data_IF_327744283987
#
_entry.id   IF_327744283987
#
_cell.length_a   1.000
_cell.length_b   1.000
_cell.length_c   1.000
_cell.angle_alpha   90.00
_cell.angle_beta   90.00
_cell.angle_gamma   90.00
#
_symmetry.space_group_name_H-M   'P 1'
#
loop_
_entity.id
_entity.type
_entity.pdbx_description
1 polymer ?
#
# COMPACT_ATOMS: atom_id res chain seq x y z
N UNK A 1 28.89 13.92 13.98
CA UNK A 1 27.93 12.95 13.89
C UNK A 1 27.78 12.24 14.97
N UNK A 2 26.65 11.44 15.20
CA UNK A 2 26.53 11.04 16.51
C UNK A 2 26.46 9.69 17.03
N UNK A 3 27.26 9.18 18.08
CA UNK A 3 27.30 7.82 18.74
C UNK A 3 26.53 7.90 19.87
N UNK A 4 25.74 7.00 19.86
CA UNK A 4 24.71 6.97 20.97
C UNK A 4 25.37 5.53 21.77
N UNK A 5 25.66 6.17 23.53
CA UNK A 5 26.20 4.72 24.06
C UNK A 5 25.50 3.97 24.48
N UNK A 6 25.17 2.59 24.64
CA UNK A 6 24.30 1.27 24.65
C UNK A 6 24.43 0.17 25.64
N UNK A 7 25.51 0.57 26.39
CA UNK A 7 25.52 0.00 27.57
C UNK A 7 27.03 0.33 28.34
N UNK A 8 27.22 -0.37 29.65
CA UNK A 8 28.44 0.89 30.20
C UNK A 8 29.49 -0.24 30.24
N UNK A 9 29.94 -0.86 28.82
CA UNK A 9 30.96 -1.29 28.20
C UNK A 9 31.59 -0.87 27.53
N UNK A 10 30.51 0.26 27.04
CA UNK A 10 31.42 1.16 25.64
C UNK A 10 31.03 0.59 24.42
N UNK A 11 29.87 -0.21 24.50
CA UNK A 11 29.17 -0.31 22.91
C UNK A 11 28.32 0.86 22.61
N UNK A 12 28.41 1.54 21.39
CA UNK A 12 27.91 2.38 20.95
C UNK A 12 27.36 2.13 19.71
N UNK A 13 25.94 2.84 19.31
CA UNK A 13 25.14 2.37 18.05
C UNK A 13 25.38 4.38 17.51
N UNK A 14 25.65 3.64 16.36
CA UNK A 14 25.47 4.94 14.89
C UNK A 14 24.18 4.96 15.08
N UNK A 15 23.68 6.39 15.28
CA UNK A 15 22.59 7.03 14.83
C UNK A 15 22.66 8.23 13.91
N UNK A 16 21.26 8.42 12.69
CA UNK A 16 21.23 9.71 12.46
C UNK A 16 19.40 10.03 12.60
N UNK A 17 19.98 11.29 13.21
CA UNK A 17 18.24 11.58 13.64
C UNK A 17 17.91 13.27 12.91
N UNK A 18 16.97 12.78 12.28
CA UNK A 18 16.56 14.18 11.14
C UNK A 18 16.12 15.54 11.85
N UNK A 19 16.52 15.09 12.96
CA UNK A 19 15.92 16.77 13.95
C UNK A 19 14.62 16.71 14.20
N UNK A 20 14.12 17.44 15.52
CA UNK A 20 12.54 18.15 15.52
C UNK A 20 11.70 18.38 14.40
N UNK A 21 10.34 18.03 14.44
CA UNK A 21 9.69 19.08 13.40
C UNK A 21 9.27 20.09 14.54
N UNK A 22 9.49 21.34 13.55
CA UNK A 22 8.92 22.44 14.39
C UNK A 22 8.46 22.74 15.92
N UNK A 23 8.96 23.85 16.11
CA UNK A 23 8.45 24.26 17.54
C UNK A 23 6.96 24.31 18.26
N UNK A 24 5.81 23.75 17.34
CA UNK A 24 4.35 24.49 17.47
C UNK A 24 3.90 22.79 17.61
N UNK A 25 4.41 21.69 16.57
CA UNK A 25 4.28 20.19 16.82
C UNK A 25 4.95 19.47 18.18
N UNK A 26 5.48 19.68 18.78
CA UNK A 26 6.38 19.13 19.13
C UNK A 26 6.36 18.13 20.65
N UNK A 27 4.97 18.34 21.08
CA UNK A 27 4.09 18.11 21.93
C UNK A 27 2.75 16.54 21.64
N UNK A 28 3.19 16.36 20.12
CA UNK A 28 1.85 15.49 19.42
C UNK A 28 3.10 14.56 18.76
N UNK A 29 4.75 14.87 18.44
CA UNK A 29 5.47 14.13 17.95
C UNK A 29 5.27 12.63 18.32
N UNK A 30 4.90 11.39 17.47
CA UNK A 30 5.92 10.22 18.00
C UNK A 30 6.81 9.97 17.15
N UNK A 31 8.12 9.57 17.95
CA UNK A 31 9.58 9.42 17.58
C UNK A 31 9.63 7.60 16.76
N UNK A 32 9.81 7.75 15.59
CA UNK A 32 10.13 6.02 15.13
C UNK A 32 11.14 6.40 15.03
N UNK A 33 11.56 4.85 15.67
CA UNK A 33 13.40 4.35 15.50
C UNK A 33 13.16 3.18 14.66
N UNK A 34 14.03 3.80 13.31
CA UNK A 34 13.79 2.34 12.15
C UNK A 34 15.80 1.76 12.67
N UNK A 35 14.85 0.77 12.67
CA UNK A 35 16.40 -0.22 13.11
C UNK A 35 16.25 -1.02 11.02
N UNK A 36 17.24 -1.04 11.06
CA UNK A 36 17.48 -2.04 9.71
C UNK A 36 17.22 -3.71 9.78
N UNK A 37 17.02 -4.12 9.12
CA UNK A 37 17.54 -5.83 8.58
C UNK A 37 19.27 -5.99 8.37
N UNK A 38 19.28 -6.89 8.13
CA UNK A 38 20.73 -7.53 8.17
C UNK A 38 21.26 -7.67 6.39
N UNK A 39 22.20 -7.20 6.40
CA UNK A 39 23.06 -6.54 5.28
C UNK A 39 22.62 -4.87 4.95
N UNK A 40 21.72 -4.20 5.79
CA UNK A 40 21.56 -2.62 5.07
C UNK A 40 22.12 -2.04 6.24
N UNK A 41 23.04 -0.69 6.42
CA UNK A 41 23.05 0.24 7.24
C UNK A 41 22.40 1.06 7.53
N UNK A 42 22.31 2.10 8.51
CA UNK A 42 21.54 3.40 8.54
C UNK A 42 21.84 4.64 7.63
N UNK A 43 22.65 4.04 6.38
CA UNK A 43 23.10 5.58 5.36
C UNK A 43 21.97 5.76 4.71
N UNK A 44 20.65 6.07 4.93
CA UNK A 44 19.56 5.61 3.89
C UNK A 44 19.63 7.21 3.90
N UNK A 45 20.33 7.78 2.55
CA UNK A 45 20.17 9.25 1.86
C UNK A 45 18.97 9.33 0.56
N UNK A 46 18.66 8.91 1.78
CA UNK A 46 16.66 9.38 0.83
C UNK A 46 15.91 10.33 1.61
N UNK A 47 15.04 11.06 0.10
CA UNK A 47 14.22 11.98 0.66
C UNK A 47 13.04 11.14 0.89
N UNK A 48 12.83 10.75 1.68
CA UNK A 48 10.85 10.42 1.70
C UNK A 48 9.58 11.63 1.77
N UNK A 49 8.54 10.94 1.07
CA UNK A 49 7.25 12.03 0.56
C UNK A 49 6.72 10.96 0.49
N UNK A 50 5.71 11.32 2.02
CA UNK A 50 4.80 10.56 1.96
C UNK A 50 3.03 11.51 1.25
N UNK A 51 2.55 10.45 0.52
CA UNK A 51 1.43 11.37 -0.27
C UNK A 51 -0.04 11.00 -0.08
N UNK A 52 -0.63 12.07 0.36
CA UNK A 52 -2.22 11.21 0.53
C UNK A 52 -2.74 11.40 -0.95
N UNK A 53 -3.42 10.36 -1.14
CA UNK A 53 -3.87 10.13 -2.39
C UNK A 53 -5.81 11.11 -1.98
N UNK A 54 -6.29 11.25 -3.35
CA UNK A 54 -7.87 12.27 -3.06
C UNK A 54 -8.76 11.75 -1.76
N UNK A 55 -9.32 12.14 -1.02
CA UNK A 55 -10.34 11.66 -0.28
C UNK A 55 -9.84 11.49 0.89
N UNK A 56 -8.44 11.09 1.03
CA UNK A 56 -7.75 11.46 2.70
C UNK A 56 -7.67 12.80 3.18
N UNK A 57 -7.35 12.46 4.30
CA UNK A 57 -7.02 14.12 4.77
C UNK A 57 -5.79 15.38 4.26
N UNK A 58 -6.49 16.21 4.44
CA UNK A 58 -5.71 17.19 3.58
C UNK A 58 -5.88 16.93 2.18
N UNK A 59 -6.41 16.43 1.16
CA UNK A 59 -6.47 16.16 -0.31
C UNK A 59 -8.02 16.51 -0.22
N UNK A 60 -7.93 16.93 -1.58
CA UNK A 60 -9.46 16.91 -2.08
C UNK A 60 -10.40 15.50 -2.16
N UNK A 61 -11.41 15.36 -2.00
CA UNK A 61 -12.54 14.61 -1.91
C UNK A 61 -12.97 14.54 -3.16
N UNK A 62 -13.09 13.23 -3.83
CA UNK A 62 -14.50 12.58 -4.63
C UNK A 62 -15.69 13.67 -4.92
N UNK A 63 -15.80 13.73 -5.96
CA UNK A 63 -17.17 14.79 -6.65
C UNK A 63 -17.92 13.61 -6.37
N UNK A 64 -18.97 13.66 -6.31
CA UNK A 64 -20.49 12.49 -6.58
C UNK A 64 -20.17 12.06 -7.94
N UNK A 65 -20.44 12.31 -8.72
CA UNK A 65 -20.13 11.65 -10.18
C UNK A 65 -18.87 10.92 -10.42
N UNK A 66 -17.52 11.73 -9.78
CA UNK A 66 -16.23 10.37 -9.49
C UNK A 66 -16.51 9.18 -8.93
N UNK A 67 -17.48 9.47 -7.90
CA UNK A 67 -17.70 8.23 -6.83
C UNK A 67 -19.43 7.18 -7.59
N UNK A 68 -20.03 7.87 -8.10
CA UNK A 68 -20.82 7.18 -9.06
C UNK A 68 -19.49 6.15 -10.23
N UNK A 69 -18.30 7.06 -10.59
CA UNK A 69 -17.85 5.99 -11.69
C UNK A 69 -16.71 4.48 -10.77
N UNK A 70 -16.73 4.95 -9.47
CA UNK A 70 -16.14 3.65 -8.78
C UNK A 70 -17.23 3.13 -8.29
N UNK A 71 -18.78 2.97 -8.49
CA UNK A 71 -19.48 2.39 -8.56
C UNK A 71 -20.09 2.11 -9.32
N UNK A 72 -19.42 1.82 -10.38
CA UNK A 72 -19.67 1.52 -11.65
C UNK A 72 -19.89 -0.07 -11.53
N UNK A 73 -21.07 -0.65 -12.16
CA UNK A 73 -20.09 -2.34 -12.86
C UNK A 73 -19.58 -2.15 -14.28
N UNK A 74 -19.75 -1.18 -15.09
CA UNK A 74 -19.37 -0.82 -16.14
C UNK A 74 -17.78 -0.69 -16.06
N UNK A 75 -16.79 -2.13 -16.63
CA UNK A 75 -15.90 -1.77 -16.74
C UNK A 75 -14.86 -0.73 -17.60
N UNK A 76 -15.48 -0.19 -18.46
CA UNK A 76 -14.70 1.07 -19.17
C UNK A 76 -14.96 2.42 -18.25
N UNK A 77 -15.89 2.56 -17.39
CA UNK A 77 -16.14 3.35 -16.88
C UNK A 77 -15.02 3.58 -15.49
N UNK A 78 -14.82 2.34 -15.20
CA UNK A 78 -13.49 1.51 -13.95
C UNK A 78 -12.97 1.95 -14.52
N UNK A 79 -11.94 1.25 -15.41
CA UNK A 79 -10.56 1.76 -16.35
C UNK A 79 -10.47 3.50 -16.49
N UNK A 80 -11.59 4.33 -16.94
CA UNK A 80 -11.38 5.67 -17.00
C UNK A 80 -10.98 6.18 -15.76
N UNK A 81 -11.71 5.73 -14.86
CA UNK A 81 -11.47 6.39 -13.07
C UNK A 81 -9.95 6.03 -13.33
N UNK A 82 -9.36 4.71 -13.30
CA UNK A 82 -8.01 4.21 -12.84
C UNK A 82 -6.75 4.98 -13.90
N UNK A 83 -7.24 5.63 -15.28
CA UNK A 83 -6.36 5.89 -16.33
C UNK A 83 -6.32 7.38 -15.34
N UNK A 84 -7.77 8.21 -14.89
CA UNK A 84 -7.31 9.47 -14.11
C UNK A 84 -6.79 9.34 -13.03
N UNK A 85 -6.58 8.28 -12.01
CA UNK A 85 -5.88 8.60 -10.89
C UNK A 85 -4.35 7.99 -10.98
N UNK A 86 -4.03 7.75 -12.68
CA UNK A 86 -2.93 7.38 -12.97
C UNK A 86 -2.22 8.78 -13.84
N UNK A 87 -3.10 9.53 -14.45
CA UNK A 87 -2.99 11.21 -14.84
C UNK A 87 -2.17 11.76 -13.34
N UNK A 88 -2.88 12.00 -12.55
CA UNK A 88 -2.87 12.95 -11.41
C UNK A 88 -1.70 12.39 -10.76
N UNK A 89 -1.62 11.06 -10.90
CA UNK A 89 0.26 10.83 -9.67
C UNK A 89 1.50 11.29 -10.94
N UNK A 90 1.26 11.27 -12.22
CA UNK A 90 1.60 11.37 -13.08
C UNK A 90 1.74 13.03 -12.55
N UNK A 91 0.66 13.93 -12.76
CA UNK A 91 1.11 15.22 -12.99
C UNK A 91 1.86 15.60 -11.32
N UNK A 92 1.31 14.90 -10.16
CA UNK A 92 1.89 15.31 -9.04
C UNK A 92 3.28 15.27 -9.09
N UNK A 93 4.05 14.05 -9.64
CA UNK A 93 4.93 13.80 -9.66
C UNK A 93 5.81 14.36 -10.63
N UNK A 94 5.64 14.81 -11.59
CA UNK A 94 6.64 15.89 -12.61
C UNK A 94 6.57 16.90 -11.78
N UNK A 95 5.22 17.56 -11.55
CA UNK A 95 5.32 19.03 -10.47
C UNK A 95 6.36 19.03 -9.53
N UNK A 96 6.56 17.38 -8.51
CA UNK A 96 6.98 17.35 -7.24
C UNK A 96 8.68 17.68 -7.69
N UNK A 97 9.21 17.11 -9.28
CA UNK A 97 10.80 16.93 -9.68
C UNK A 97 10.42 18.27 -9.82
N UNK A 98 10.65 18.84 -10.80
CA UNK A 98 10.42 20.22 -10.76
C UNK A 98 10.91 21.42 -9.64
N UNK A 99 9.77 21.49 -8.56
CA UNK A 99 9.88 21.83 -7.89
C UNK A 99 10.71 22.23 -6.84
N UNK A 100 11.08 20.99 -6.30
CA UNK A 100 12.15 20.20 -5.15
C UNK A 100 13.49 19.96 -5.78
N UNK A 101 13.70 20.08 -7.46
CA UNK A 101 14.98 20.11 -8.22
C UNK A 101 15.55 18.70 -8.09
N UNK A 102 14.51 18.36 -8.07
CA UNK A 102 15.23 16.60 -8.26
C UNK A 102 16.22 16.31 -9.28
N UNK A 103 17.28 15.31 -8.67
CA UNK A 103 18.26 15.31 -9.86
C UNK A 103 18.06 14.11 -10.58
N UNK A 104 18.15 14.55 -11.94
CA UNK A 104 18.20 13.51 -13.08
C UNK A 104 18.93 11.98 -12.29
N UNK A 105 18.31 10.78 -12.95
CA UNK A 105 18.32 9.15 -12.91
C UNK A 105 19.78 9.73 -13.52
N UNK A 106 20.95 8.57 -13.16
CA UNK A 106 22.01 8.85 -13.87
C UNK A 106 22.67 7.59 -12.80
N UNK A 107 23.65 7.29 -13.55
CA UNK A 107 24.42 6.03 -12.97
C UNK A 107 26.21 6.42 -13.22
N UNK A 108 26.57 6.54 -11.65
CA UNK A 108 27.87 6.65 -11.13
C UNK A 108 28.19 6.19 -10.52
N UNK A 109 29.46 5.35 -11.33
CA UNK A 109 30.53 4.38 -10.58
C UNK A 109 29.83 2.66 -10.17
N UNK A 110 29.23 2.33 -11.71
CA UNK A 110 27.91 1.41 -11.26
C UNK A 110 26.83 1.05 -10.26
N UNK A 111 26.34 2.22 -9.59
CA UNK A 111 25.22 2.65 -9.05
C UNK A 111 24.65 4.05 -9.59
N UNK A 112 23.37 3.46 -9.60
CA UNK A 112 22.31 4.10 -9.63
C UNK A 112 21.74 5.12 -8.87
N UNK A 113 22.32 6.70 -9.44
CA UNK A 113 22.08 8.11 -8.64
C UNK A 113 20.86 8.75 -9.04
N UNK A 114 20.04 9.28 -8.17
CA UNK A 114 19.13 10.50 -8.73
C UNK A 114 18.08 9.93 -8.64
N UNK A 115 17.17 10.74 -9.25
CA UNK A 115 16.11 9.74 -9.89
C UNK A 115 14.64 9.60 -9.07
N UNK A 116 13.33 9.25 -9.13
CA UNK A 116 12.86 8.87 -7.86
C UNK A 116 12.01 7.79 -7.65
N UNK A 117 12.17 6.89 -7.06
CA UNK A 117 11.43 5.32 -6.67
C UNK A 117 9.78 5.83 -6.31
N UNK A 118 8.88 4.96 -7.14
CA UNK A 118 7.49 4.80 -6.25
C UNK A 118 8.24 3.75 -5.29
N UNK A 119 7.16 4.09 -4.20
CA UNK A 119 6.75 3.22 -3.30
C UNK A 119 5.42 2.86 -2.66
N UNK A 120 4.71 2.23 -3.22
CA UNK A 120 3.13 1.69 -2.76
C UNK A 120 2.99 0.38 -1.58
N UNK A 121 2.28 0.42 -0.92
CA UNK A 121 1.95 -0.23 -0.01
C UNK A 121 0.22 -1.02 -0.04
N UNK A 122 0.14 -2.32 0.28
CA UNK A 122 -1.18 -2.91 0.06
C UNK A 122 -1.94 -2.84 -1.33
N UNK A 123 -3.28 -2.48 -0.89
CA UNK A 123 -4.19 -1.60 -2.37
C UNK A 123 -3.75 -0.45 -3.33
N UNK A 124 -2.75 0.55 -1.86
CA UNK A 124 -1.92 1.32 -3.05
C UNK A 124 -1.12 0.88 -4.02
N UNK A 125 -0.80 -0.09 -4.42
CA UNK A 125 -0.03 -0.73 -5.50
C UNK A 125 -0.89 -1.18 -6.72
N UNK A 126 -2.77 -0.61 -6.79
CA UNK A 126 -3.50 -0.35 -7.74
C UNK A 126 -2.78 1.59 -8.63
N UNK A 127 -2.57 2.37 -7.72
CA UNK A 127 -2.16 3.38 -8.56
C UNK A 127 -0.69 3.07 -8.98
N UNK A 128 -0.14 2.70 -8.14
CA UNK A 128 1.60 2.09 -9.17
C UNK A 128 1.53 1.49 -10.58
N UNK A 129 0.42 0.43 -10.31
CA UNK A 129 -0.13 -0.37 -11.21
C UNK A 129 -0.42 0.32 -12.97
N UNK A 130 -1.33 1.23 -12.07
CA UNK A 130 -2.53 1.91 -12.96
C UNK A 130 -1.66 2.83 -13.96
N UNK A 131 -0.70 3.51 -13.04
CA UNK A 131 0.72 4.88 -13.95
C UNK A 131 1.67 4.05 -14.76
N UNK A 132 1.73 2.85 -14.62
CA UNK A 132 2.62 2.13 -15.66
C UNK A 132 1.39 1.13 -16.77
N UNK A 133 0.04 0.83 -16.78
CA UNK A 133 -0.61 0.33 -17.22
C UNK A 133 -1.40 1.35 -18.09
N UNK A 134 -1.50 2.97 -17.89
CA UNK A 134 -2.06 3.84 -18.73
C UNK A 134 -1.00 4.74 -19.14
N UNK A 135 0.37 4.31 -19.18
CA UNK A 135 1.74 5.13 -19.44
C UNK A 135 1.22 5.86 -20.52
N UNK A 136 0.06 5.42 -21.86
CA UNK A 136 -0.09 5.79 -22.85
C UNK A 136 -1.34 7.14 -23.26
N UNK A 137 -2.00 6.79 -21.61
CA UNK A 137 -2.72 8.09 -21.42
C UNK A 137 -1.92 9.83 -21.33
N UNK A 138 -0.63 9.51 -20.09
CA UNK A 138 -0.10 10.17 -19.82
C UNK A 138 0.88 10.93 -21.14
N UNK A 139 0.28 12.66 -21.36
CA UNK A 139 1.16 13.37 -22.25
C UNK A 139 2.31 12.90 -22.97
N UNK A 140 2.99 12.81 -24.14
CA UNK A 140 3.86 12.77 -24.54
C UNK A 140 5.21 13.23 -23.60
N UNK A 141 5.41 14.67 -23.67
CA UNK A 141 6.07 15.36 -22.90
C UNK A 141 6.21 14.63 -21.37
N UNK A 142 5.09 14.84 -20.35
CA UNK A 142 5.74 13.93 -19.10
C UNK A 142 5.66 12.27 -19.48
N UNK A 143 5.64 11.78 -20.06
CA UNK A 143 5.89 10.31 -20.19
C UNK A 143 7.43 10.72 -20.97
N UNK A 144 7.79 11.13 -21.14
CA UNK A 144 9.40 11.36 -21.69
C UNK A 144 10.13 11.82 -20.66
N UNK A 145 9.65 13.19 -20.31
CA UNK A 145 10.12 13.34 -18.54
C UNK A 145 10.36 11.92 -17.60
N UNK A 146 9.73 11.40 -17.73
CA UNK A 146 9.84 10.47 -16.46
C UNK A 146 10.48 9.30 -16.98
N UNK A 147 11.09 9.32 -18.10
CA UNK A 147 12.41 8.39 -18.71
C UNK A 147 13.46 8.99 -18.27
N UNK A 148 13.66 10.41 -17.80
CA UNK A 148 15.04 10.66 -16.98
C UNK A 148 14.85 10.72 -15.48
N UNK A 149 13.80 10.43 -14.69
CA UNK A 149 14.02 10.07 -13.48
C UNK A 149 13.68 9.29 -12.99
N UNK A 150 12.06 8.43 -13.54
CA UNK A 150 12.00 6.97 -12.86
C UNK A 150 13.13 6.00 -12.87
N UNK A 151 13.10 5.52 -11.33
CA UNK A 151 14.19 4.93 -11.16
C UNK A 151 13.85 3.52 -10.26
N UNK A 152 12.43 3.42 -10.16
CA UNK A 152 12.02 2.32 -9.48
C UNK A 152 10.76 1.98 -9.04
N UNK A 153 9.85 1.48 -9.37
CA UNK A 153 8.82 1.28 -8.37
C UNK A 153 8.60 -0.21 -7.84
N UNK A 154 8.07 -0.17 -6.59
CA UNK A 154 8.15 -1.42 -5.64
C UNK A 154 6.86 -0.87 -4.94
N UNK A 155 6.20 -2.57 -5.43
CA UNK A 155 5.10 -3.13 -4.90
C UNK A 155 5.54 -3.45 -3.35
N UNK A 156 4.78 -2.88 -2.33
CA UNK A 156 5.58 -3.60 -1.14
C UNK A 156 4.19 -4.68 -0.38
N UNK A 157 4.32 -5.58 -0.20
CA UNK A 157 2.99 -6.37 0.36
C UNK A 157 1.25 -6.16 -0.97
N UNK A 158 1.47 -6.30 -2.12
CA UNK A 158 0.51 -6.24 -2.45
C UNK A 158 -0.86 -7.15 -2.48
N UNK A 159 -1.67 -7.07 -2.77
CA UNK A 159 -2.51 -7.58 -2.65
C UNK A 159 -3.39 -8.71 -4.09
N UNK A 160 -3.56 -9.89 -4.17
CA UNK A 160 -3.72 -10.45 -5.53
C UNK A 160 -4.58 -9.42 -6.74
N UNK A 161 -4.99 -8.91 -5.98
CA UNK A 161 -6.31 -7.82 -6.58
C UNK A 161 -5.96 -6.55 -7.63
N UNK A 162 -4.45 -6.26 -7.34
CA UNK A 162 -3.23 -5.29 -7.67
C UNK A 162 -2.66 -6.37 -9.06
N UNK A 163 -3.07 -7.23 -9.33
CA UNK A 163 -2.50 -7.72 -10.93
C UNK A 163 -3.68 -7.98 -11.46
N UNK A 164 -4.66 -7.97 -10.77
CA UNK A 164 -6.44 -8.00 -11.70
C UNK A 164 -6.37 -9.75 -11.56
N UNK A 165 -5.63 -10.71 -10.59
CA UNK A 165 -5.96 -11.94 -10.33
C UNK A 165 -7.14 -12.50 -9.68
N UNK A 166 -7.57 -13.38 -10.23
CA UNK A 166 -8.91 -13.50 -9.89
C UNK A 166 -8.64 -14.03 -7.86
N UNK A 167 -9.36 -13.25 -7.27
CA UNK A 167 -9.86 -14.14 -5.43
C UNK A 167 -9.72 -15.74 -5.70
N UNK A 168 -9.01 -16.30 -4.88
CA UNK A 168 -9.25 -17.59 -5.06
C UNK A 168 -10.51 -18.09 -4.76
N UNK A 169 -11.08 -18.96 -4.89
CA UNK A 169 -12.89 -19.30 -4.29
C UNK A 169 -12.60 -19.81 -3.14
N UNK A 170 -11.79 -19.65 -2.21
CA UNK A 170 -11.46 -19.91 -0.94
C UNK A 170 -11.67 -19.17 -0.18
N UNK A 171 -11.25 -17.77 -0.51
CA UNK A 171 -10.65 -16.86 0.13
C UNK A 171 -11.89 -16.11 0.55
N UNK A 172 -12.27 -16.11 1.84
CA UNK A 172 -13.85 -15.23 2.23
C UNK A 172 -13.20 -13.78 2.76
N UNK A 173 -14.02 -12.71 1.95
CA UNK A 173 -13.20 -11.06 2.23
C UNK A 173 -14.90 -10.50 2.38
N UNK A 174 -14.77 -10.19 3.70
CA UNK A 174 -16.17 -9.79 4.44
C UNK A 174 -16.98 -8.32 3.63
N UNK A 175 -15.48 -7.94 3.52
CA UNK A 175 -16.25 -6.68 2.67
C UNK A 175 -17.04 -7.01 1.05
N UNK A 176 -17.04 -8.13 0.48
CA UNK A 176 -18.16 -8.37 -0.62
C UNK A 176 -19.19 -9.63 -0.50
N UNK A 177 -19.02 -10.06 0.97
CA UNK A 177 -20.10 -10.84 1.88
C UNK A 177 -21.76 -10.01 1.84
N UNK A 178 -22.59 -10.37 0.71
CA UNK A 178 -24.08 -10.06 0.51
C UNK A 178 -25.05 -9.86 1.96
N UNK A 179 -24.43 -11.09 2.87
CA UNK A 179 -25.11 -11.47 4.02
C UNK A 179 -25.06 -10.52 5.08
N UNK A 180 -23.72 -9.56 5.24
CA UNK A 180 -23.05 -8.58 5.97
C UNK A 180 -23.47 -6.95 5.40
N UNK A 181 -24.30 -6.23 6.43
CA UNK A 181 -24.85 -4.91 5.88
C UNK A 181 -23.33 -4.27 6.13
N UNK A 182 -23.49 -2.83 5.51
CA UNK A 182 -22.34 -2.38 5.39
C UNK A 182 -21.78 -1.41 6.73
N UNK A 183 -22.49 -1.15 7.73
CA UNK A 183 -22.06 -0.90 9.09
C UNK A 183 -21.37 -2.48 9.34
N UNK A 184 -21.65 -3.78 9.24
CA UNK A 184 -21.21 -4.92 9.73
C UNK A 184 -19.29 -5.01 9.26
N UNK A 185 -19.63 -4.82 7.57
CA UNK A 185 -18.47 -4.32 6.83
C UNK A 185 -17.10 -3.82 7.16
N UNK A 186 -18.01 -2.55 7.64
CA UNK A 186 -16.52 -1.35 8.52
C UNK A 186 -16.60 -1.53 9.76
N UNK A 187 -17.20 -2.48 10.21
CA UNK A 187 -16.66 -3.31 11.68
C UNK A 187 -15.86 -4.17 11.72
N UNK A 188 -16.25 -5.36 10.43
CA UNK A 188 -15.23 -6.67 10.79
C UNK A 188 -14.01 -6.03 10.14
N UNK A 189 -14.02 -5.08 9.49
CA UNK A 189 -12.55 -4.58 8.32
C UNK A 189 -11.73 -4.39 8.89
N UNK A 190 -11.30 -3.51 10.10
CA UNK A 190 -10.02 -3.38 10.81
C UNK A 190 -9.18 -5.17 11.32
N UNK A 191 -10.27 -5.98 11.94
CA UNK A 191 -9.92 -7.11 12.48
C UNK A 191 -9.22 -8.03 11.10
N UNK A 192 -10.07 -7.91 10.25
CA UNK A 192 -9.92 -9.05 8.96
C UNK A 192 -8.60 -8.74 8.53
N UNK A 193 -8.78 -7.05 7.93
CA UNK A 193 -7.47 -6.64 7.23
C UNK A 193 -5.77 -7.08 8.08
N UNK A 194 -6.33 -6.82 8.88
CA UNK A 194 -4.90 -6.91 10.24
C UNK A 194 -4.77 -8.05 10.79
N UNK A 195 -5.32 -9.06 10.66
CA UNK A 195 -5.54 -10.80 11.05
C UNK A 195 -4.06 -11.21 10.70
N UNK A 196 -3.74 -12.03 11.52
CA UNK A 196 -2.56 -12.41 10.96
C UNK A 196 -3.07 -13.55 10.69
N UNK A 197 -2.37 -14.38 9.45
CA UNK A 197 -2.85 -15.68 9.07
C UNK A 197 -1.43 -16.62 8.32
N UNK A 198 -1.90 -17.57 9.85
CA UNK A 198 -1.02 -18.56 9.76
C UNK A 198 -0.82 -19.44 8.41
N UNK A 199 0.21 -19.50 7.80
CA UNK A 199 0.41 -19.82 6.68
C UNK A 199 1.07 -21.47 7.36
N UNK A 200 0.45 -22.20 7.54
CA UNK A 200 0.41 -23.56 7.53
C UNK A 200 0.95 -24.13 6.39
N UNK A 201 2.73 -23.94 5.45
CA UNK A 201 3.15 -23.86 4.64
C UNK A 201 3.32 -25.64 4.90
N UNK A 202 3.31 -26.75 5.62
CA UNK A 202 3.44 -27.87 5.94
C UNK A 202 1.87 -28.75 5.34
N UNK A 203 0.93 -27.90 5.07
CA UNK A 203 -0.34 -28.96 4.78
C UNK A 203 -0.46 -28.17 2.95
N UNK A 204 0.07 -27.11 2.59
CA UNK A 204 0.53 -26.77 1.23
C UNK A 204 1.30 -27.28 0.41
N UNK A 205 2.49 -27.93 1.19
CA UNK A 205 3.62 -28.33 0.45
C UNK A 205 3.11 -29.76 0.59
N UNK A 206 2.49 -30.01 1.46
CA UNK A 206 2.32 -31.35 1.26
C UNK A 206 1.14 -32.42 0.26
N UNK A 207 0.64 -31.00 -0.28
CA UNK A 207 -0.67 -31.31 -0.84
C UNK A 207 0.52 -31.95 -2.89
N UNK A 208 0.11 -32.89 -3.35
CA UNK A 208 0.72 -32.80 -4.29
C UNK A 208 0.40 -32.25 -5.65
N UNK A 209 -1.08 -31.42 -5.58
CA UNK A 209 -1.91 -30.93 -6.28
C UNK A 209 -1.86 -29.70 -5.41
N UNK A 210 -1.52 -28.48 -6.35
CA UNK A 210 -1.51 -27.33 -6.29
C UNK A 210 -2.86 -26.78 -6.24
N UNK A 211 -4.20 -27.54 -6.49
CA UNK A 211 -5.40 -26.86 -6.47
C UNK A 211 -6.71 -27.61 -5.65
N UNK A 212 -5.81 -28.24 -4.61
CA UNK A 212 -6.37 -28.83 -3.92
C UNK A 212 -6.47 -28.38 -2.46
N UNK A 213 -6.89 -26.91 -2.01
CA UNK A 213 -7.26 -26.15 -0.76
C UNK A 213 -8.62 -26.70 0.22
N UNK A 214 -8.27 -26.84 1.68
CA UNK A 214 -9.15 -27.10 2.65
C UNK A 214 -10.57 -26.19 2.62
N UNK A 215 -11.57 -27.38 3.05
CA UNK A 215 -12.82 -26.58 2.86
C UNK A 215 -13.14 -25.20 3.75
N UNK A 216 -14.10 -24.82 3.70
CA UNK A 216 -14.89 -23.95 4.66
C UNK A 216 -14.64 -24.31 5.69
N UNK A 217 -14.80 -25.29 6.35
CA UNK A 217 -15.06 -26.22 7.58
C UNK A 217 -13.82 -26.44 8.41
N UNK A 218 -13.24 -26.86 6.80
CA UNK A 218 -11.54 -27.20 7.22
C UNK A 218 -10.74 -25.60 7.91
N UNK A 219 -10.96 -24.43 7.27
CA UNK A 219 -10.62 -23.27 7.53
C UNK A 219 -10.99 -22.60 8.85
N UNK A 220 -12.38 -22.56 9.44
CA UNK A 220 -12.98 -22.35 10.41
C UNK A 220 -12.31 -22.80 11.24
N UNK A 221 -11.89 -24.20 11.19
CA UNK A 221 -11.70 -25.44 12.09
C UNK A 221 -10.26 -25.23 12.44
N UNK A 222 -9.42 -24.72 11.33
CA UNK A 222 -8.26 -24.10 11.66
C UNK A 222 -7.97 -23.17 12.64
N UNK A 223 -8.68 -22.14 11.88
CA UNK A 223 -8.68 -20.36 12.88
C UNK A 223 -9.07 -20.81 14.03
N UNK A 224 -10.16 -21.23 14.35
CA UNK A 224 -10.40 -22.04 15.50
C UNK A 224 -9.67 -22.66 16.23
N UNK A 225 -8.81 -23.49 15.64
CA UNK A 225 -7.44 -24.03 16.33
C UNK A 225 -6.63 -23.80 16.42
N UNK A 226 -6.20 -22.56 15.77
CA UNK A 226 -5.31 -21.56 15.67
C UNK A 226 -4.75 -20.44 17.28
N UNK A 227 -6.28 -20.40 17.79
CA UNK A 227 -6.14 -19.10 18.96
C UNK A 227 -4.89 -19.87 20.00
N UNK A 228 -4.33 -20.80 19.98
CA UNK A 228 -3.32 -20.96 21.51
C UNK A 228 -1.85 -20.09 21.54
N UNK A 229 -1.36 -19.37 20.18
CA UNK A 229 0.27 -19.18 20.08
C UNK A 229 0.12 -17.53 18.96
N UNK A 230 -0.60 -17.29 18.78
CA UNK A 230 -0.64 -16.05 18.15
C UNK A 230 -1.23 -14.80 18.64
N UNK A 231 0.05 -13.77 18.61
CA UNK A 231 -0.40 -11.99 18.61
C UNK A 231 -1.80 -12.23 18.03
N UNK A 232 -2.90 -11.34 18.78
CA UNK A 232 -4.00 -10.86 17.80
C UNK A 232 -3.96 -10.01 16.94
N UNK A 233 -4.94 -9.37 15.91
CA UNK A 233 -4.64 -8.82 15.14
C UNK A 233 -3.70 -7.29 15.45
N UNK A 234 -3.62 -6.85 14.32
CA UNK A 234 -2.38 -5.83 14.82
C UNK A 234 -3.47 -4.65 15.50
N UNK A 235 -4.41 -4.16 14.85
CA UNK A 235 -5.50 -3.62 15.22
C UNK A 235 -5.93 -3.89 17.05
N UNK A 236 -6.00 -5.17 17.41
CA UNK A 236 -6.62 -5.18 18.94
C UNK A 236 -5.11 -5.26 19.28
N UNK A 237 -4.09 -4.70 19.48
CA UNK A 237 -2.48 -4.96 20.07
C UNK A 237 -2.30 -3.06 20.02
N UNK A 238 -3.11 -2.36 19.31
CA UNK A 238 -2.87 -0.70 19.37
C UNK A 238 -3.38 -0.24 20.63
N UNK A 239 -3.16 0.74 21.17
CA UNK A 239 -4.09 1.42 22.19
C UNK A 239 -5.58 2.79 21.22
N UNK A 240 -6.43 2.52 21.85
CA UNK A 240 -7.50 3.26 21.60
C UNK A 240 -7.26 4.26 21.32
N UNK A 241 -6.62 5.32 22.24
CA UNK A 241 -6.60 6.70 22.38
C UNK A 241 -5.55 6.84 20.52
N UNK A 242 -4.70 5.89 20.07
CA UNK A 242 -3.81 6.00 18.59
C UNK A 242 -4.78 5.57 17.70
N UNK A 243 -6.23 5.13 17.58
CA UNK A 243 -6.79 4.56 16.54
C UNK A 243 -7.73 5.57 16.53
N UNK A 244 -8.03 6.28 17.18
CA UNK A 244 -8.73 7.42 17.88
C UNK A 244 -8.30 9.14 16.80
N UNK A 245 -7.22 8.57 16.10
CA UNK A 245 -6.55 10.25 15.66
C UNK A 245 -7.37 10.69 14.22
N UNK A 246 -6.52 11.58 13.67
CA UNK A 246 -7.56 12.70 12.48
C UNK A 246 -7.91 11.94 11.67
N UNK A 247 -8.20 10.65 11.16
CA UNK A 247 -9.12 9.78 10.79
C UNK A 247 -10.14 10.20 10.61
N UNK A 248 -11.57 10.74 9.08
CA UNK A 248 -12.42 10.68 9.04
C UNK A 248 -13.03 9.02 9.04
N UNK A 249 -13.92 9.02 10.16
CA UNK A 249 -14.45 7.82 10.27
C UNK A 249 -15.10 7.65 8.95
N UNK A 250 -15.54 8.15 7.98
CA UNK A 250 -16.31 7.68 6.85
C UNK A 250 -14.79 7.30 5.62
N UNK A 251 -14.07 7.53 6.09
CA UNK A 251 -12.89 7.29 4.83
C UNK A 251 -13.09 6.13 4.27
N UNK A 252 -13.52 5.02 5.25
CA UNK A 252 -13.82 3.34 5.00
C UNK A 252 -15.00 3.19 4.08
N UNK A 253 -16.13 3.89 4.53
CA UNK A 253 -17.26 3.94 3.61
C UNK A 253 -16.86 4.15 2.21
N UNK A 254 -15.70 5.08 2.35
CA UNK A 254 -15.50 5.90 0.28
C UNK A 254 -13.71 5.29 0.10
N UNK A 255 -13.40 4.34 0.63
CA UNK A 255 -12.25 3.39 0.66
C UNK A 255 -12.15 2.64 -0.64
N UNK A 256 -10.67 2.77 -1.03
CA UNK A 256 -10.71 1.90 -2.44
C UNK A 256 -10.67 0.70 -2.22
N UNK A 257 -11.21 -0.21 -1.16
CA UNK A 257 -10.71 -1.46 -0.69
C UNK A 257 -11.82 -2.93 -1.04
N UNK A 258 -13.36 -2.12 -2.02
CA UNK A 258 -13.84 -2.95 -2.23
C UNK A 258 -14.05 -2.52 -4.01
N UNK A 259 -13.29 -1.83 -4.69
CA UNK A 259 -12.89 -1.29 -5.74
C UNK A 259 -12.25 -1.77 -6.96
N UNK A 260 -10.90 -1.63 -6.06
CA UNK A 260 -9.90 -2.39 -6.23
C UNK A 260 -10.14 -3.53 -7.09
N UNK A 261 -10.95 -4.30 -6.50
CA UNK A 261 -11.28 -5.85 -6.89
C UNK A 261 -11.75 -6.19 -8.06
N UNK A 262 -12.77 -5.18 -8.37
CA UNK A 262 -13.75 -5.33 -9.81
C UNK A 262 -13.52 -4.56 -10.60
N UNK A 263 -12.86 -3.72 -10.67
CA UNK A 263 -11.91 -2.61 -11.76
C UNK A 263 -10.75 -3.30 -12.37
N UNK A 264 -10.09 -3.88 -11.36
CA UNK A 264 -8.69 -4.22 -12.05
C UNK A 264 -8.67 -5.28 -12.39
N UNK A 265 -9.52 -6.14 -12.46
CA UNK A 265 -10.33 -8.06 -13.37
C UNK A 265 -9.98 -7.38 -14.31
N UNK A 266 -11.06 -6.52 -14.87
CA UNK A 266 -11.81 -6.09 -16.10
C UNK A 266 -10.61 -5.54 -17.30
N UNK A 267 -9.84 -4.80 -16.67
CA UNK A 267 -8.45 -4.03 -17.60
C UNK A 267 -7.40 -4.76 -17.56
N UNK A 268 -7.36 -5.97 -16.54
CA UNK A 268 -5.97 -6.51 -17.06
C UNK A 268 -6.48 -7.81 -17.80
N UNK A 269 -7.67 -8.34 -17.71
CA UNK A 269 -7.50 -9.44 -18.70
C UNK A 269 -7.60 -9.63 -20.25
N UNK A 270 -7.28 -8.31 -21.18
CA UNK A 270 -7.25 -7.94 -22.51
C UNK A 270 -6.17 -8.00 -22.81
N UNK A 271 -4.70 -8.06 -21.88
CA UNK A 271 -3.24 -7.69 -22.10
C UNK A 271 -2.56 -9.08 -22.09
N UNK A 272 -2.52 -9.69 -20.83
CA UNK A 272 -1.93 -11.10 -20.63
C UNK A 272 -2.34 -12.30 -21.19
N UNK A 273 -2.91 -12.49 -22.40
CA UNK A 273 -3.30 -13.29 -23.18
C UNK A 273 -3.45 -13.10 -25.10
N UNK A 274 -2.51 -12.24 -25.28
CA UNK A 274 -2.56 -11.95 -26.56
C UNK A 274 -1.01 -12.24 -27.23
#
# INVERSE_FOLDING_TARGET
MPLAPVDDKGTNFYYEDSGPVDDQGRSELGTLVLIHGGYFNSEINLRIVLLNLRDFHGSTPFSQSELDEIHSDDIEICRNFLKDRANEIAWFLKWYIEKENVPKLNEQQGRRVGGISIATWSAGGCFSISLLGFADSIPGPTRQFFGDYLRSVVLYDPPCFVFGSASLPVQYAPLVDPALSDSQKTEIFPEWVTAYHTHRVSSMLSSQNPYEFPTRADFLQDVASAQDKEPGPTISRIPTEILEGPGKPDALHSSNYDYGQRSLYAGLRERTFR
#
